data_IF_484698113577
#
_entry.id   IF_484698113577
#
_cell.length_a   1.000
_cell.length_b   1.000
_cell.length_c   1.000
_cell.angle_alpha   90.00
_cell.angle_beta   90.00
_cell.angle_gamma   90.00
#
_symmetry.space_group_name_H-M   'P 1'
#
loop_
_entity.id
_entity.type
_entity.pdbx_description
1 polymer ?
#
# COMPACT_ATOMS: atom_id res chain seq x y z
N UNK A 1 17.70 7.19 4.71
CA UNK A 1 17.07 7.87 4.05
C UNK A 1 17.15 7.29 2.14
N UNK A 2 15.68 6.83 1.77
CA UNK A 2 15.17 6.12 0.89
C UNK A 2 15.15 6.91 -0.45
N UNK A 3 16.23 6.74 -1.55
CA UNK A 3 15.87 7.44 -2.64
C UNK A 3 14.45 7.24 -4.20
N UNK A 4 13.40 6.06 -2.96
CA UNK A 4 12.42 6.27 -3.76
C UNK A 4 11.08 6.53 -2.25
N UNK A 5 9.97 6.97 -2.62
CA UNK A 5 8.63 7.35 -1.96
C UNK A 5 8.59 5.65 -1.39
N UNK A 6 7.30 5.41 -0.33
CA UNK A 6 7.20 4.63 -0.02
C UNK A 6 6.00 3.61 -0.86
N UNK A 7 6.61 2.20 -1.41
CA UNK A 7 6.08 1.31 -2.02
C UNK A 7 4.62 0.52 -1.09
N UNK A 8 3.68 1.43 -1.73
CA UNK A 8 2.07 0.58 -0.93
C UNK A 8 0.98 -0.14 -1.71
N UNK A 9 1.79 -0.51 -3.28
CA UNK A 9 0.86 -1.25 -3.99
C UNK A 9 1.41 -2.25 -4.60
N UNK A 10 0.90 -3.42 -4.95
CA UNK A 10 1.24 -4.76 -5.89
C UNK A 10 2.02 -4.22 -7.36
N UNK A 11 2.59 -4.68 -7.76
CA UNK A 11 2.88 -4.45 -9.16
C UNK A 11 2.23 -5.68 -10.29
N UNK A 12 1.92 -5.14 -11.05
CA UNK A 12 1.41 -6.18 -12.09
C UNK A 12 1.38 -6.10 -13.75
N UNK A 13 3.11 -5.07 -14.07
CA UNK A 13 3.25 -5.20 -15.24
C UNK A 13 4.99 -6.03 -15.45
N UNK A 14 5.14 -7.10 -14.51
CA UNK A 14 6.38 -7.20 -14.72
C UNK A 14 7.40 -7.91 -13.84
N UNK A 15 7.42 -6.49 -12.36
CA UNK A 15 8.09 -6.41 -11.21
C UNK A 15 7.51 -7.46 -10.30
N UNK A 16 8.06 -8.18 -9.57
CA UNK A 16 7.69 -9.36 -8.36
C UNK A 16 7.33 -8.59 -6.95
N UNK A 17 6.24 -7.85 -7.58
CA UNK A 17 5.71 -7.24 -5.97
C UNK A 17 4.16 -7.70 -6.04
N UNK A 18 4.12 -9.51 -5.92
CA UNK A 18 2.56 -9.43 -6.00
C UNK A 18 1.79 -9.26 -4.58
N UNK A 19 2.26 -9.35 -3.13
CA UNK A 19 1.40 -9.82 -2.44
C UNK A 19 2.18 -8.06 -1.17
N UNK A 20 0.46 -7.84 -1.14
CA UNK A 20 0.23 -6.94 -0.16
C UNK A 20 1.14 -6.42 1.30
N UNK A 21 1.27 -7.65 1.89
CA UNK A 21 1.95 -8.13 3.26
C UNK A 21 3.15 -8.09 3.11
N UNK A 22 3.97 -8.22 1.95
CA UNK A 22 5.32 -8.12 1.78
C UNK A 22 5.75 -6.75 2.00
N UNK A 23 4.67 -5.78 2.17
CA UNK A 23 5.11 -3.74 1.92
C UNK A 23 5.32 -3.48 3.62
N UNK A 24 6.60 -3.10 4.23
CA UNK A 24 6.47 -2.81 5.13
C UNK A 24 5.13 -1.41 5.36
N UNK A 25 5.49 -0.68 4.33
CA UNK A 25 4.69 0.63 4.65
C UNK A 25 2.81 0.03 4.31
N UNK A 26 2.52 -1.00 3.88
CA UNK A 26 1.28 -1.67 4.55
C UNK A 26 0.54 -2.21 5.44
N UNK A 27 1.67 -2.58 6.27
CA UNK A 27 1.77 -3.27 7.16
C UNK A 27 1.60 -2.18 8.54
N UNK A 28 2.65 -1.37 8.24
CA UNK A 28 2.53 0.11 8.94
C UNK A 28 1.36 0.63 8.78
N UNK A 29 0.20 1.01 7.73
CA UNK A 29 -0.78 1.37 7.59
C UNK A 29 -1.68 0.30 8.93
N UNK A 30 -1.84 -1.06 8.41
CA UNK A 30 -2.88 -1.84 9.07
C UNK A 30 -2.37 -1.45 10.78
N UNK A 31 -1.23 -1.59 10.70
CA UNK A 31 -0.93 -1.09 12.45
C UNK A 31 -1.61 0.18 12.90
N UNK A 32 -1.49 1.17 12.50
CA UNK A 32 -1.84 2.45 12.82
C UNK A 32 -3.26 2.46 12.99
N UNK A 33 -4.11 1.57 12.39
CA UNK A 33 -5.88 1.69 11.81
C UNK A 33 -5.82 0.70 13.30
N UNK A 34 -5.08 -0.29 13.77
CA UNK A 34 -5.38 -0.80 15.19
C UNK A 34 -5.34 0.22 16.16
N UNK A 35 -3.80 0.80 16.16
CA UNK A 35 -3.31 1.68 16.98
C UNK A 35 -4.67 2.78 17.61
N UNK A 36 -4.91 3.04 16.32
CA UNK A 36 -6.32 3.88 16.15
C UNK A 36 -7.35 4.03 16.64
N UNK A 37 -7.79 2.56 16.46
CA UNK A 37 -8.91 2.03 17.11
C UNK A 37 -10.32 2.51 15.39
N UNK A 38 -9.35 2.57 14.11
CA UNK A 38 -10.14 2.25 12.92
C UNK A 38 -10.47 1.26 12.41
N UNK A 39 -10.37 -0.07 13.01
CA UNK A 39 -10.17 -1.09 12.44
C UNK A 39 -11.36 -1.40 11.40
N UNK A 40 -12.96 -0.61 11.75
CA UNK A 40 -13.77 -0.39 11.03
C UNK A 40 -13.37 -0.56 9.47
N UNK A 41 -12.78 0.45 9.02
CA UNK A 41 -12.11 0.78 7.59
C UNK A 41 -11.65 -0.30 6.97
N UNK A 42 -10.61 -1.66 7.56
CA UNK A 42 -10.18 -2.61 7.18
C UNK A 42 -11.42 -3.53 6.75
N UNK A 43 -12.38 -3.61 7.62
CA UNK A 43 -13.63 -4.14 7.15
C UNK A 43 -14.27 -3.95 6.22
N UNK A 44 -14.31 -2.24 6.35
CA UNK A 44 -15.29 -1.65 4.81
C UNK A 44 -14.31 -1.77 3.54
N UNK A 45 -13.27 -1.52 3.52
CA UNK A 45 -12.51 -1.76 2.31
C UNK A 45 -12.84 -3.66 2.17
N UNK A 46 -12.48 -4.32 2.81
CA UNK A 46 -12.67 -5.34 2.71
C UNK A 46 -13.87 -5.63 1.76
N UNK A 47 -15.37 -5.37 2.29
CA UNK A 47 -16.74 -5.97 2.01
C UNK A 47 -16.55 -4.93 0.40
N UNK A 48 -16.20 -3.86 0.11
CA UNK A 48 -16.05 -3.26 -1.01
C UNK A 48 -15.19 -3.91 -2.04
N UNK A 49 -14.27 -4.46 -1.82
CA UNK A 49 -13.43 -5.05 -2.70
C UNK A 49 -13.94 -6.73 -3.18
N UNK A 50 -14.77 -7.15 -2.17
CA UNK A 50 -15.87 -8.30 -2.06
C UNK A 50 -16.28 -7.68 -3.07
N UNK A 51 -17.05 -6.89 -3.31
CA UNK A 51 -18.85 -6.40 -3.52
C UNK A 51 -18.01 -6.42 -5.37
N UNK A 52 -16.50 -5.81 -5.64
CA UNK A 52 -16.13 -5.90 -6.73
C UNK A 52 -15.91 -7.15 -8.02
N UNK A 53 -15.77 -8.07 -6.94
CA UNK A 53 -15.16 -9.41 -7.26
C UNK A 53 -15.54 -10.27 -8.58
N UNK A 54 -16.82 -10.26 -8.85
CA UNK A 54 -17.58 -10.87 -10.02
C UNK A 54 -18.02 -9.34 -10.88
N UNK A 55 -16.80 -8.17 -10.77
CA UNK A 55 -17.41 -7.49 -12.28
C UNK A 55 -16.53 -7.49 -12.81
N UNK A 56 -17.23 -6.82 -14.29
CA UNK A 56 -15.57 -6.92 -15.24
C UNK A 56 -14.50 -5.78 -14.62
N UNK A 57 -13.46 -5.90 -15.21
CA UNK A 57 -12.35 -5.30 -14.64
C UNK A 57 -11.92 -3.58 -14.59
N UNK A 58 -13.07 -3.33 -15.97
CA UNK A 58 -12.83 -2.10 -16.50
C UNK A 58 -14.07 -1.31 -15.20
N UNK A 59 -14.39 -2.02 -14.83
CA UNK A 59 -15.82 -1.33 -13.27
C UNK A 59 -14.73 -1.35 -12.18
N UNK A 60 -14.02 -1.69 -11.74
CA UNK A 60 -12.80 -2.48 -10.61
C UNK A 60 -12.02 -1.15 -10.03
N UNK A 61 -12.80 -0.44 -8.88
CA UNK A 61 -12.15 0.83 -8.01
C UNK A 61 -10.87 0.05 -7.53
N UNK A 62 -9.67 1.06 -7.04
CA UNK A 62 -8.88 0.32 -5.79
C UNK A 62 -8.95 0.65 -4.97
N UNK A 63 -10.01 0.31 -4.09
CA UNK A 63 -10.63 0.52 -2.69
C UNK A 63 -9.32 0.95 -1.40
N UNK A 64 -8.37 -0.05 -1.94
CA UNK A 64 -6.93 -0.34 -1.19
C UNK A 64 -6.36 1.25 -0.37
N UNK A 65 -6.60 1.91 -1.56
CA UNK A 65 -6.14 3.41 -1.60
C UNK A 65 -6.94 4.19 -0.10
N UNK A 66 -7.96 3.69 0.50
CA UNK A 66 -8.47 4.18 1.86
C UNK A 66 -8.14 3.47 2.92
N UNK A 67 -7.03 2.46 2.59
CA UNK A 67 -6.49 2.21 4.10
C UNK A 67 -5.19 3.16 4.01
N UNK A 68 -5.06 3.67 3.65
CA UNK A 68 -3.90 5.07 3.42
C UNK A 68 -4.63 6.20 3.93
N UNK A 69 -5.41 6.59 3.21
CA UNK A 69 -6.28 7.42 3.85
C UNK A 69 -6.28 8.66 5.06
N UNK A 70 -6.25 7.93 5.90
CA UNK A 70 -6.42 8.49 7.47
C UNK A 70 -4.90 9.01 7.66
N UNK A 71 -3.80 8.42 7.33
CA UNK A 71 -2.77 8.94 7.47
C UNK A 71 -1.85 9.31 6.52
N UNK A 72 -1.05 10.80 7.37
CA UNK A 72 0.34 10.90 6.31
C UNK A 72 1.43 10.30 5.68
N UNK A 73 1.80 10.67 4.94
CA UNK A 73 3.55 9.89 4.83
C UNK A 73 4.47 9.92 5.79
N UNK A 74 4.39 10.79 6.31
CA UNK A 74 5.12 11.07 7.70
C UNK A 74 4.90 10.05 9.37
N UNK A 75 3.35 9.73 9.23
CA UNK A 75 3.00 9.02 10.02
C UNK A 75 3.52 7.50 9.85
N UNK A 76 3.38 7.41 8.47
CA UNK A 76 3.35 5.74 8.34
C UNK A 76 4.92 6.01 8.25
N UNK A 77 5.53 6.45 7.77
CA UNK A 77 7.30 6.57 8.42
C UNK A 77 7.74 6.49 9.61
N UNK A 78 6.97 7.63 10.36
CA UNK A 78 7.08 7.26 11.87
C UNK A 78 6.66 5.51 12.44
N UNK A 79 5.61 4.99 12.18
CA UNK A 79 5.24 3.56 12.66
C UNK A 79 6.01 2.55 12.01
N UNK A 80 6.84 3.00 10.51
CA UNK A 80 7.80 2.12 9.89
C UNK A 80 9.07 2.15 10.72
N UNK A 81 9.50 3.41 11.15
CA UNK A 81 10.73 3.70 12.39
C UNK A 81 10.62 2.55 13.63
N UNK A 82 9.38 2.73 13.80
CA UNK A 82 9.13 2.27 15.33
C UNK A 82 9.39 0.65 15.22
N UNK A 83 8.63 0.12 14.01
CA UNK A 83 8.34 -1.47 13.71
C UNK A 83 9.89 -2.05 13.39
N UNK A 84 10.69 -1.39 12.95
CA UNK A 84 12.01 -1.57 12.90
C UNK A 84 13.25 -1.44 13.94
N UNK A 85 12.57 -0.38 15.00
CA UNK A 85 13.16 -0.03 16.26
C UNK A 85 13.06 -1.70 17.03
N UNK A 86 14.89 -2.26 17.25
CA UNK A 86 14.68 -3.09 18.19
C UNK A 86 14.78 -2.58 19.59
N UNK A 87 14.78 -3.46 20.49
CA UNK A 87 14.83 -2.78 22.27
C UNK A 87 16.16 -2.35 22.32
N UNK A 88 16.89 -3.17 21.47
CA UNK A 88 18.63 -2.99 21.78
C UNK A 88 18.92 -1.46 21.30
N UNK A 89 18.24 -0.62 20.48
CA UNK A 89 18.23 1.02 19.79
C UNK A 89 18.05 1.80 20.61
N UNK A 90 19.16 2.49 21.74
CA UNK A 90 18.95 3.61 22.25
C UNK A 90 18.24 4.90 21.44
N UNK A 91 19.16 5.12 20.68
CA UNK A 91 18.84 6.34 19.63
C UNK A 91 17.55 6.15 18.76
N UNK A 92 17.42 7.36 18.48
CA UNK A 92 15.62 7.62 17.57
C UNK A 92 16.33 7.40 15.80
N UNK A 93 15.53 6.52 15.72
CA UNK A 93 15.26 6.00 14.33
C UNK A 93 14.17 6.70 13.46
N UNK A 94 14.49 7.45 12.47
CA UNK A 94 13.82 8.11 11.61
C UNK A 94 14.07 7.61 10.07
N UNK A 95 13.10 7.22 9.71
CA UNK A 95 13.19 6.97 7.59
C UNK A 95 12.49 8.06 7.12
N UNK A 96 13.20 8.63 6.18
CA UNK A 96 13.15 9.71 5.70
C UNK A 96 12.82 8.77 4.24
N UNK A 97 11.46 9.09 3.02
CA UNK A 97 11.03 8.55 2.10
C UNK A 97 11.14 10.12 1.05
N UNK A 98 11.81 9.72 -0.17
CA UNK A 98 11.42 10.98 -1.24
C UNK A 98 10.35 11.22 -1.87
N UNK A 99 9.63 12.18 -1.94
CA UNK A 99 8.25 12.40 -2.09
C UNK A 99 7.68 12.16 -3.26
N UNK A 100 6.82 12.28 -3.59
CA UNK A 100 6.19 11.47 -5.05
C UNK A 100 5.86 12.43 -5.85
N UNK A 101 6.24 14.13 -5.04
CA UNK A 101 5.70 15.07 -6.14
C UNK A 101 7.23 15.59 -6.36
N UNK A 102 8.55 15.35 -5.67
CA UNK A 102 9.62 15.23 -6.19
C UNK A 102 10.10 14.21 -7.23
N UNK A 103 9.71 13.01 -6.86
CA UNK A 103 10.13 12.03 -8.17
C UNK A 103 9.46 12.54 -9.52
N UNK A 104 8.38 12.87 -9.47
CA UNK A 104 7.75 13.39 -10.46
C UNK A 104 8.41 14.79 -11.35
N UNK A 105 8.94 15.48 -10.45
CA UNK A 105 9.80 16.68 -10.65
C UNK A 105 11.30 16.19 -11.02
N UNK A 106 11.96 15.29 -10.35
CA UNK A 106 12.49 14.67 -11.19
C UNK A 106 13.28 13.61 -12.70
N UNK A 107 11.43 13.13 -12.68
CA UNK A 107 11.59 12.39 -14.39
C UNK A 107 10.51 12.89 -14.56
N UNK A 108 10.97 13.62 -15.89
CA UNK A 108 10.09 14.10 -16.93
C UNK A 108 9.18 13.79 -17.82
N UNK A 109 10.01 11.92 -18.02
CA UNK A 109 8.98 11.07 -19.11
C UNK A 109 9.56 9.55 -18.32
N UNK A 110 7.95 9.10 -18.57
CA UNK A 110 7.39 8.04 -17.48
C UNK A 110 7.40 8.29 -16.44
N UNK A 111 6.03 8.31 -15.95
CA UNK A 111 5.32 8.73 -14.50
C UNK A 111 5.03 7.07 -14.21
N UNK A 112 5.63 6.03 -13.87
CA UNK A 112 4.99 4.93 -13.75
C UNK A 112 5.17 4.81 -11.98
N UNK A 113 4.24 5.03 -11.56
CA UNK A 113 4.03 5.48 -9.81
C UNK A 113 3.12 5.00 -9.32
N UNK A 114 2.39 4.12 -10.04
CA UNK A 114 0.90 3.18 -9.54
C UNK A 114 1.35 2.40 -8.40
N UNK A 115 2.71 1.82 -7.84
CA UNK A 115 3.21 1.28 -6.92
C UNK A 115 3.10 1.57 -5.82
N UNK A 116 2.83 3.25 -6.01
CA UNK A 116 3.37 4.82 -4.63
C UNK A 116 1.79 5.03 -4.41
N UNK A 117 0.82 5.54 -5.52
CA UNK A 117 -0.26 5.96 -5.73
C UNK A 117 -1.42 5.25 -5.87
N UNK A 118 -1.38 4.20 -6.28
CA UNK A 118 -2.14 3.29 -6.18
C UNK A 118 -3.18 3.53 -7.74
N UNK A 119 -2.95 4.35 -8.24
CA UNK A 119 -3.25 4.93 -9.52
C UNK A 119 -2.75 3.44 -10.56
N UNK A 120 -3.60 2.66 -11.07
CA UNK A 120 -2.60 2.27 -11.94
C UNK A 120 -3.68 2.45 -13.13
N UNK A 121 -2.22 2.57 -13.99
CA UNK A 121 -2.35 2.75 -15.73
C UNK A 121 -3.96 1.97 -16.66
N UNK A 122 -3.96 0.21 -16.14
CA UNK A 122 -5.06 -0.34 -16.45
C UNK A 122 -6.11 -0.68 -15.79
N UNK A 123 -7.14 -1.04 -15.71
CA UNK A 123 -7.94 -2.04 -14.71
C UNK A 123 -7.30 -3.04 -14.66
N UNK A 124 -6.89 -3.91 -15.21
CA UNK A 124 -6.01 -5.14 -14.47
C UNK A 124 -5.58 -4.71 -13.32
N UNK A 125 -4.79 -3.79 -12.58
CA UNK A 125 -3.71 -3.82 -11.88
C UNK A 125 -4.53 -3.45 -10.74
N UNK A 126 -6.23 -2.43 -10.89
CA UNK A 126 -6.62 -2.17 -10.12
C UNK A 126 -7.57 -3.91 -9.26
N UNK A 127 -7.95 -4.61 -9.98
CA UNK A 127 -8.15 -6.04 -9.98
C UNK A 127 -7.07 -6.74 -9.40
N UNK A 128 -6.20 -6.44 -9.71
CA UNK A 128 -4.67 -7.22 -8.98
C UNK A 128 -4.37 -7.23 -7.60
N UNK A 129 -4.79 -5.11 -7.04
CA UNK A 129 -4.54 -5.16 -5.90
C UNK A 129 -5.93 -4.94 -4.88
N UNK A 130 -7.22 -4.99 -5.47
CA UNK A 130 -8.27 -5.55 -4.42
C UNK A 130 -7.98 -7.32 -4.49
N UNK A 131 -7.87 -7.71 -5.25
CA UNK A 131 -7.79 -9.74 -4.92
C UNK A 131 -6.15 -9.82 -3.74
N UNK A 132 -5.68 -9.05 -3.99
CA UNK A 132 -4.28 -9.10 -3.18
C UNK A 132 -4.80 -8.52 -1.55
N UNK A 133 -5.66 -7.55 -1.50
CA UNK A 133 -5.99 -7.24 -0.18
C UNK A 133 -6.98 -8.26 0.21
N UNK A 134 -8.12 -8.92 -0.59
CA UNK A 134 -8.73 -9.96 -0.56
C UNK A 134 -8.24 -10.77 0.36
N UNK A 135 -7.04 -11.56 -0.42
CA UNK A 135 -6.11 -12.62 0.14
C UNK A 135 -5.38 -12.31 1.09
N UNK A 136 -5.26 -10.65 1.37
CA UNK A 136 -4.35 -10.99 2.58
C UNK A 136 -5.41 -11.12 4.25
N UNK A 137 -6.79 -10.66 3.60
CA UNK A 137 -7.82 -10.70 5.01
C UNK A 137 -7.84 -11.89 5.14
N UNK A 138 -8.26 -13.09 3.69
CA UNK A 138 -8.50 -14.34 4.34
C UNK A 138 -7.32 -15.34 4.25
N UNK A 139 -6.25 -14.60 4.95
CA UNK A 139 -5.16 -15.44 5.20
C UNK A 139 -4.27 -16.25 3.95
N UNK A 140 -4.81 -16.44 2.71
CA UNK A 140 -4.58 -16.81 1.45
C UNK A 140 -3.14 -16.54 1.13
N UNK A 141 -2.09 -17.39 0.92
CA UNK A 141 -0.78 -17.15 0.66
C UNK A 141 -0.55 -17.34 -0.89
N UNK A 142 -1.45 -16.69 -1.57
CA UNK A 142 -1.51 -17.05 -3.54
C UNK A 142 -1.26 -15.71 -4.07
N UNK A 143 -0.67 -15.41 -5.35
CA UNK A 143 -0.61 -14.10 -5.99
C UNK A 143 -2.39 -13.65 -6.57
N UNK A 144 -1.72 -12.67 -6.86
CA UNK A 144 -3.55 -11.79 -6.94
C UNK A 144 -4.08 -11.94 -8.39
N UNK A 145 -2.85 -12.57 -9.29
CA UNK A 145 -3.25 -12.97 -10.55
C UNK A 145 -2.82 -14.13 -11.18
#
# INVERSE_FOLDING_TARGET
VSSAPQIRYPDCYGIDMAKLNDFIAFRAAIELLHDTKQENIINEVYRKCKAQQHLPKEKIVNYVKEIYKPFSAEDISKKIAQMLKTKGVKADVEIVYQSIENLHKAILVNNGDWYFTGDYPTPGGNKVVNTSFINFIEGKNQRAY
#
